data_IF_746365886408
#
_entry.id   IF_746365886408
#
_cell.length_a   1.000
_cell.length_b   1.000
_cell.length_c   1.000
_cell.angle_alpha   90.00
_cell.angle_beta   90.00
_cell.angle_gamma   90.00
#
_symmetry.space_group_name_H-M   'P 1'
#
loop_
_entity.id
_entity.type
_entity.pdbx_description
1 polymer ?
#
# COMPACT_ATOMS: atom_id res chain seq x y z
N UNK A 1 -5.38 -2.93 18.96
CA UNK A 1 -5.55 -1.43 18.51
C UNK A 1 -3.89 -0.81 17.69
N UNK A 2 -4.00 -0.63 16.31
CA UNK A 2 -3.46 0.34 15.45
C UNK A 2 -3.13 1.08 16.08
N UNK A 3 -1.81 2.05 16.29
CA UNK A 3 -1.67 3.19 16.63
C UNK A 3 -1.80 3.62 15.69
N UNK A 4 -2.35 5.21 15.49
CA UNK A 4 -2.07 5.49 14.02
C UNK A 4 -0.99 6.29 14.58
N UNK A 5 -0.74 7.37 13.50
CA UNK A 5 1.06 8.00 12.71
C UNK A 5 0.89 9.13 14.00
N UNK A 6 -0.14 9.57 14.02
CA UNK A 6 -0.38 11.01 15.41
C UNK A 6 -0.19 10.35 16.81
N UNK A 7 -0.65 9.44 16.79
CA UNK A 7 -0.29 9.00 18.15
C UNK A 7 0.30 8.28 18.51
N UNK A 8 1.53 7.78 17.87
CA UNK A 8 2.96 7.69 17.69
C UNK A 8 3.70 8.40 18.07
N UNK A 9 3.64 9.43 16.79
CA UNK A 9 4.44 10.27 17.36
C UNK A 9 4.21 11.63 18.34
N UNK A 10 2.87 11.47 19.13
CA UNK A 10 2.75 11.92 20.04
C UNK A 10 3.30 11.31 21.68
N UNK A 11 3.24 10.01 21.36
CA UNK A 11 3.58 9.19 22.55
C UNK A 11 5.68 8.57 22.19
N UNK A 12 5.70 8.68 21.40
CA UNK A 12 7.33 8.65 21.00
C UNK A 12 7.92 10.12 20.92
N UNK A 13 7.70 10.86 20.47
CA UNK A 13 8.57 12.38 20.02
C UNK A 13 7.78 13.59 20.79
N UNK A 14 6.82 13.18 21.31
CA UNK A 14 5.78 14.39 22.29
C UNK A 14 5.48 15.53 20.75
N UNK A 15 5.45 14.82 20.17
CA UNK A 15 5.01 15.81 18.76
C UNK A 15 3.49 16.42 18.82
N UNK A 16 3.19 17.91 18.25
CA UNK A 16 1.48 17.68 18.37
C UNK A 16 1.40 17.62 17.29
N UNK A 17 1.31 17.54 16.17
CA UNK A 17 0.90 16.56 14.35
C UNK A 17 2.18 16.22 13.91
N UNK A 18 1.81 15.00 13.13
CA UNK A 18 2.25 15.10 11.68
C UNK A 18 2.28 15.98 10.68
N UNK A 19 3.39 15.77 9.70
CA UNK A 19 2.85 16.57 8.46
C UNK A 19 3.08 17.74 8.07
N UNK A 20 2.91 18.84 9.04
CA UNK A 20 3.12 20.02 9.18
C UNK A 20 3.86 20.64 9.90
N UNK A 21 4.56 19.92 10.78
CA UNK A 21 5.45 20.46 11.72
C UNK A 21 7.15 19.92 11.77
N UNK A 22 7.26 19.29 10.77
CA UNK A 22 8.88 18.68 10.35
C UNK A 22 9.73 19.95 11.89
N UNK A 23 9.92 21.16 11.32
CA UNK A 23 10.78 22.15 12.55
C UNK A 23 10.64 22.17 13.82
N UNK A 24 9.01 21.10 14.32
CA UNK A 24 9.47 20.89 15.61
C UNK A 24 9.55 19.25 16.10
N UNK A 25 9.55 18.71 14.96
CA UNK A 25 9.78 16.77 15.30
C UNK A 25 11.34 17.09 15.70
N UNK A 26 11.99 18.06 14.15
CA UNK A 26 13.46 17.74 14.12
C UNK A 26 13.97 18.62 15.33
N UNK A 27 13.21 19.83 16.26
CA UNK A 27 13.95 19.67 17.47
C UNK A 27 14.16 19.28 18.41
N UNK A 28 13.35 18.10 18.52
CA UNK A 28 12.71 17.33 19.42
C UNK A 28 13.70 15.82 19.42
N UNK A 29 14.09 15.66 17.63
CA UNK A 29 14.58 14.37 17.38
C UNK A 29 16.73 15.27 17.72
N UNK A 30 16.95 14.07 18.79
CA UNK A 30 18.32 14.45 18.64
C UNK A 30 18.83 13.27 17.91
N UNK A 31 19.16 13.57 16.76
CA UNK A 31 20.01 12.57 15.38
C UNK A 31 21.43 12.44 15.74
N UNK A 32 21.76 12.61 16.93
CA UNK A 32 23.06 13.12 16.58
C UNK A 32 23.83 13.68 15.53
N UNK A 33 22.93 14.78 15.24
CA UNK A 33 23.28 15.69 14.00
C UNK A 33 23.40 16.78 14.66
N UNK A 34 24.49 17.56 14.83
CA UNK A 34 24.82 18.90 15.13
C UNK A 34 24.34 19.67 13.73
N UNK A 35 23.66 20.98 14.30
CA UNK A 35 23.54 21.66 13.69
C UNK A 35 24.78 22.32 13.41
N UNK A 36 25.53 22.00 12.34
CA UNK A 36 26.66 22.54 11.67
C UNK A 36 25.91 23.68 10.57
N UNK A 37 25.54 24.61 10.87
CA UNK A 37 26.39 25.75 9.66
C UNK A 37 27.46 25.93 9.97
N UNK A 38 27.96 24.23 8.94
CA UNK A 38 29.28 24.40 8.48
C UNK A 38 29.04 25.53 7.00
N UNK A 39 29.70 26.52 7.20
CA UNK A 39 29.86 26.93 6.59
C UNK A 39 31.03 26.84 4.95
N UNK A 40 30.13 25.96 4.58
CA UNK A 40 31.17 24.85 3.68
C UNK A 40 29.19 24.88 2.84
N UNK A 41 29.39 25.19 1.42
CA UNK A 41 27.99 25.30 0.94
C UNK A 41 27.39 23.84 0.90
N UNK A 42 26.07 23.56 1.10
CA UNK A 42 25.13 22.46 0.52
C UNK A 42 25.59 21.44 -0.75
N UNK A 43 26.26 22.70 -1.42
CA UNK A 43 27.06 22.24 -2.70
C UNK A 43 27.69 21.38 -2.89
N UNK A 44 29.26 21.69 -2.08
CA UNK A 44 30.39 21.14 -1.46
C UNK A 44 29.97 20.03 -1.04
N UNK A 45 28.85 20.21 -0.31
CA UNK A 45 28.74 18.82 0.57
C UNK A 45 28.55 17.27 -0.33
N UNK A 46 27.55 18.35 -1.33
CA UNK A 46 27.01 16.89 -2.41
C UNK A 46 28.24 16.68 -3.33
N UNK A 47 29.54 17.90 -3.55
CA UNK A 47 30.42 17.13 -4.51
C UNK A 47 31.59 16.25 -3.38
N UNK A 48 31.80 16.34 -2.14
CA UNK A 48 32.25 15.64 -1.32
C UNK A 48 31.74 14.20 -1.20
N UNK A 49 30.15 13.98 -1.11
CA UNK A 49 29.54 12.63 -1.03
C UNK A 49 30.24 11.84 -2.11
N UNK A 50 30.12 12.31 -4.00
CA UNK A 50 30.64 12.06 -4.85
C UNK A 50 32.14 11.63 -5.26
N UNK A 51 32.66 12.21 -4.65
CA UNK A 51 34.41 12.18 -4.31
C UNK A 51 34.64 10.82 -3.06
N UNK A 52 33.48 10.56 -2.32
CA UNK A 52 33.75 9.23 -1.60
C UNK A 52 33.18 8.13 -1.62
N UNK A 53 32.08 8.80 -2.67
CA UNK A 53 31.24 7.24 -2.79
C UNK A 53 32.24 6.53 -4.02
N UNK A 54 32.63 7.60 -5.44
CA UNK A 54 33.52 6.67 -5.94
C UNK A 54 35.00 6.02 -5.29
N UNK A 55 35.74 6.21 -4.53
CA UNK A 55 36.83 6.01 -3.65
C UNK A 55 36.27 4.54 -2.99
N UNK A 56 35.51 4.19 -2.95
CA UNK A 56 34.60 2.59 -1.90
C UNK A 56 33.97 1.77 -2.72
N UNK A 57 35.41 1.01 -2.84
CA UNK A 57 34.82 -0.87 -3.28
C UNK A 57 33.78 -1.00 -2.48
N UNK A 58 32.73 -0.24 -1.34
CA UNK A 58 31.96 -1.18 -0.47
C UNK A 58 30.51 -0.52 -0.19
N UNK A 59 30.13 -0.20 -1.13
CA UNK A 59 29.09 0.58 -1.41
C UNK A 59 27.63 0.18 -1.10
N UNK A 60 27.36 -1.66 -0.71
CA UNK A 60 26.35 -2.08 -0.16
C UNK A 60 26.26 -1.90 1.00
N UNK A 61 27.12 -1.91 2.03
CA UNK A 61 26.80 -1.80 3.64
C UNK A 61 26.52 -0.30 4.08
N UNK A 62 27.06 0.43 3.07
CA UNK A 62 27.10 2.09 3.68
C UNK A 62 25.88 2.91 3.08
N UNK A 63 24.81 2.03 2.43
CA UNK A 63 23.67 2.83 1.66
C UNK A 63 22.96 3.69 2.58
N UNK A 64 22.72 3.03 3.87
CA UNK A 64 22.31 4.01 4.82
C UNK A 64 22.45 5.12 5.84
N UNK A 65 24.13 4.88 6.08
CA UNK A 65 24.80 6.15 6.45
C UNK A 65 25.02 7.15 5.73
N UNK A 66 25.04 7.11 4.59
CA UNK A 66 24.81 8.11 3.22
C UNK A 66 23.61 8.61 2.60
N UNK A 67 22.73 8.21 2.82
CA UNK A 67 21.27 8.57 2.77
C UNK A 67 21.20 9.50 3.53
N UNK A 68 21.15 9.60 4.82
CA UNK A 68 20.86 11.03 5.82
C UNK A 68 21.44 12.15 5.64
N UNK A 69 23.11 12.03 5.44
CA UNK A 69 23.32 13.29 4.77
C UNK A 69 23.32 13.86 3.45
N UNK A 70 22.84 13.34 2.31
CA UNK A 70 22.48 13.81 1.12
C UNK A 70 21.35 14.07 1.10
N UNK A 71 20.04 13.61 1.80
CA UNK A 71 19.02 14.53 2.18
C UNK A 71 19.28 15.63 2.96
N UNK A 72 19.76 15.45 3.95
CA UNK A 72 20.02 16.96 4.65
C UNK A 72 20.29 17.83 3.81
N UNK A 73 21.68 17.48 3.05
CA UNK A 73 22.60 18.45 1.44
C UNK A 73 21.13 19.05 1.23
N UNK A 74 20.13 17.83 0.18
CA UNK A 74 19.16 18.27 -1.02
C UNK A 74 18.36 19.31 0.05
N UNK A 75 17.92 19.13 1.44
CA UNK A 75 17.00 20.31 1.81
C UNK A 75 17.26 21.51 1.88
N UNK A 76 18.76 22.12 1.70
CA UNK A 76 19.33 23.24 1.94
C UNK A 76 19.90 23.89 0.65
N UNK A 77 20.01 22.65 -0.31
CA UNK A 77 20.67 23.13 -2.14
C UNK A 77 19.41 24.07 -2.70
N UNK A 78 20.06 24.70 -3.78
CA UNK A 78 19.57 25.61 -4.75
C UNK A 78 18.97 24.93 -5.82
N UNK A 79 18.16 25.16 -6.98
CA UNK A 79 17.78 24.52 -8.16
C UNK A 79 18.80 23.42 -8.91
N UNK A 80 20.04 24.98 -8.68
CA UNK A 80 21.07 25.12 -9.57
C UNK A 80 22.03 24.00 -9.79
N UNK A 81 22.16 24.06 -8.05
CA UNK A 81 23.02 23.04 -7.34
C UNK A 81 22.57 21.23 -7.25
N UNK A 82 21.33 21.19 -7.54
CA UNK A 82 20.54 20.03 -7.68
C UNK A 82 20.55 19.39 -8.84
N UNK A 83 20.19 20.42 -10.51
CA UNK A 83 20.33 20.10 -11.53
C UNK A 83 22.14 19.95 -11.44
N UNK A 84 23.08 20.10 -11.31
CA UNK A 84 24.77 20.20 -11.57
C UNK A 84 24.72 18.97 -10.55
N UNK A 85 24.19 18.49 -9.35
CA UNK A 85 24.28 17.19 -8.94
C UNK A 85 23.84 16.27 -9.93
N UNK A 86 22.77 16.23 -10.34
CA UNK A 86 22.16 15.24 -11.24
C UNK A 86 23.10 15.18 -12.23
N UNK A 87 23.48 15.78 -13.23
CA UNK A 87 24.49 16.10 -14.22
C UNK A 87 25.65 15.01 -13.75
N UNK A 88 26.46 15.02 -12.76
CA UNK A 88 27.72 14.92 -11.95
C UNK A 88 27.43 13.34 -11.35
N UNK A 89 26.19 12.97 -11.19
CA UNK A 89 25.94 11.45 -10.77
C UNK A 89 25.21 10.71 -11.76
N UNK A 90 24.58 11.19 -12.85
CA UNK A 90 24.33 10.31 -13.71
C UNK A 90 24.80 9.03 -14.31
N UNK A 91 25.94 8.77 -13.93
CA UNK A 91 27.02 7.58 -14.84
C UNK A 91 27.94 6.53 -13.26
N UNK A 92 27.08 7.24 -11.88
CA UNK A 92 27.77 6.61 -10.54
C UNK A 92 26.66 5.57 -10.07
N UNK A 93 27.50 5.04 -8.96
CA UNK A 93 26.65 4.11 -8.68
C UNK A 93 25.76 4.95 -6.94
N UNK A 94 25.71 6.24 -6.67
CA UNK A 94 25.14 6.86 -6.33
C UNK A 94 23.66 7.54 -6.48
N UNK A 95 23.30 7.59 -7.42
CA UNK A 95 22.77 7.95 -8.76
C UNK A 95 21.02 7.66 -7.94
N UNK A 96 21.35 6.31 -7.61
CA UNK A 96 19.80 5.95 -7.22
C UNK A 96 19.36 6.47 -6.09
N UNK A 97 20.76 6.37 -4.91
CA UNK A 97 19.87 6.36 -3.49
C UNK A 97 19.75 8.55 -3.52
N UNK A 98 20.78 8.99 -4.72
CA UNK A 98 20.28 10.48 -4.83
C UNK A 98 19.45 10.91 -5.04
N UNK A 99 18.50 10.30 -6.10
CA UNK A 99 17.23 10.07 -6.55
C UNK A 99 16.17 9.20 -5.57
N UNK A 100 16.50 8.85 -5.09
CA UNK A 100 15.82 8.51 -3.37
C UNK A 100 15.93 9.40 -2.50
N UNK A 101 16.58 9.91 -2.39
CA UNK A 101 16.63 11.76 -1.18
C UNK A 101 16.29 12.59 -1.97
N UNK A 102 16.56 12.62 -3.30
CA UNK A 102 15.51 14.14 -4.01
C UNK A 102 13.93 13.56 -3.39
N UNK A 103 13.20 12.85 -3.81
CA UNK A 103 11.73 12.42 -3.92
C UNK A 103 11.42 12.36 -2.55
N UNK A 104 12.21 11.64 -0.95
CA UNK A 104 11.95 11.84 0.06
C UNK A 104 11.97 13.23 0.45
N UNK A 105 12.63 13.95 -0.11
CA UNK A 105 13.01 15.52 1.11
C UNK A 105 11.55 16.26 0.83
N UNK A 106 10.47 15.78 -0.83
CA UNK A 106 9.32 16.67 -0.63
C UNK A 106 9.26 17.96 -0.80
N UNK A 107 10.51 19.05 -1.12
CA UNK A 107 10.27 19.99 -0.88
C UNK A 107 10.08 20.59 -2.41
N UNK A 108 9.19 21.70 -2.81
CA UNK A 108 8.60 22.00 -4.26
C UNK A 108 10.18 22.29 -5.06
N UNK A 109 11.38 22.59 -4.61
CA UNK A 109 12.27 23.07 -5.14
C UNK A 109 12.69 21.25 -5.97
N UNK A 110 13.36 20.27 -5.24
CA UNK A 110 13.64 18.82 -5.27
C UNK A 110 12.68 18.56 -6.15
N UNK A 111 11.46 19.12 -5.77
CA UNK A 111 10.38 18.24 -6.49
C UNK A 111 10.42 18.48 -8.49
N UNK A 112 10.63 20.14 -8.38
CA UNK A 112 10.48 20.75 -9.89
C UNK A 112 12.05 20.43 -10.69
N UNK A 113 12.94 20.65 -9.88
CA UNK A 113 13.80 19.85 -10.73
C UNK A 113 13.75 18.18 -10.69
N UNK A 114 13.96 17.76 -9.75
CA UNK A 114 13.21 16.15 -10.13
C UNK A 114 12.29 15.42 -11.17
N UNK A 115 11.60 15.92 -11.55
CA UNK A 115 10.75 16.23 -12.25
C UNK A 115 10.90 16.81 -13.51
N UNK A 116 11.39 17.30 -13.78
CA UNK A 116 12.26 18.02 -14.96
C UNK A 116 13.41 17.05 -15.03
N UNK A 117 14.18 16.63 -14.70
CA UNK A 117 15.62 16.10 -15.30
C UNK A 117 15.15 14.41 -15.55
N UNK A 118 13.85 14.06 -14.70
CA UNK A 118 13.70 12.07 -14.70
C UNK A 118 12.81 12.39 -15.86
N UNK A 119 11.74 13.39 -16.13
CA UNK A 119 10.68 13.10 -17.18
C UNK A 119 11.43 13.11 -18.76
N UNK A 120 12.53 13.78 -19.05
CA UNK A 120 13.54 14.13 -20.41
C UNK A 120 14.98 13.61 -20.60
N UNK A 121 15.58 14.08 -19.53
CA UNK A 121 17.38 14.10 -19.13
C UNK A 121 17.05 12.75 -19.21
N UNK A 122 17.05 11.91 -17.93
CA UNK A 122 17.64 10.72 -17.07
C UNK A 122 16.13 9.74 -16.95
N UNK A 123 15.42 9.30 -17.73
CA UNK A 123 14.36 8.87 -17.59
C UNK A 123 14.35 7.35 -17.13
N UNK A 124 15.46 6.60 -16.85
CA UNK A 124 15.14 5.63 -15.93
C UNK A 124 14.75 5.35 -14.95
N UNK A 125 15.17 6.52 -14.24
CA UNK A 125 15.26 7.38 -12.80
C UNK A 125 13.52 7.70 -12.52
N UNK A 126 12.91 7.99 -13.20
CA UNK A 126 11.58 8.08 -13.17
C UNK A 126 10.58 7.81 -12.04
N UNK A 127 10.56 6.10 -12.23
CA UNK A 127 10.07 5.14 -11.78
C UNK A 127 10.24 5.63 -9.79
N UNK A 128 11.89 5.54 -9.91
CA UNK A 128 12.34 5.66 -8.48
C UNK A 128 12.11 6.94 -7.68
N UNK A 129 12.50 7.26 -8.04
CA UNK A 129 11.83 9.34 -7.69
C UNK A 129 10.63 9.28 -7.68
N UNK A 130 9.43 8.78 -8.27
CA UNK A 130 7.86 8.67 -8.29
C UNK A 130 7.78 7.99 -7.01
N UNK A 131 8.31 6.88 -7.05
CA UNK A 131 8.26 5.90 -5.88
C UNK A 131 8.58 6.29 -4.12
N UNK A 132 9.82 6.75 -4.79
CA UNK A 132 10.79 7.50 -3.17
C UNK A 132 9.37 8.90 -2.39
N UNK A 133 9.11 9.46 -3.77
CA UNK A 133 8.23 10.88 -3.46
C UNK A 133 6.88 10.04 -2.69
N UNK A 134 5.88 9.42 -3.48
CA UNK A 134 5.08 8.73 -2.27
C UNK A 134 5.45 8.15 -1.40
N UNK A 135 6.76 8.27 -0.88
CA UNK A 135 7.12 8.19 0.71
C UNK A 135 7.27 9.42 1.69
N UNK A 136 7.65 10.41 0.80
CA UNK A 136 7.67 11.45 1.33
C UNK A 136 7.43 12.10 2.61
N UNK A 137 7.92 12.51 4.35
CA UNK A 137 6.90 12.96 4.44
C UNK A 137 6.55 14.09 5.25
N UNK A 138 7.06 14.75 4.01
CA UNK A 138 6.07 16.04 3.79
C UNK A 138 4.96 16.39 2.58
N UNK A 139 4.07 16.34 3.38
CA UNK A 139 2.84 16.57 2.29
C UNK A 139 2.23 17.83 1.94
N UNK A 140 2.58 18.01 0.65
CA UNK A 140 2.69 19.18 -0.13
C UNK A 140 1.46 19.26 -1.31
N UNK A 141 0.65 20.10 -1.01
CA UNK A 141 -0.81 20.37 -2.01
C UNK A 141 -0.05 20.87 -3.17
N UNK A 142 0.69 21.51 -3.70
CA UNK A 142 1.08 22.41 -4.53
C UNK A 142 1.84 21.24 -5.30
N UNK A 143 2.50 20.29 -5.14
CA UNK A 143 3.09 19.02 -5.66
C UNK A 143 2.00 18.40 -6.12
N UNK A 144 0.96 18.03 -5.15
CA UNK A 144 -0.06 16.91 -5.59
C UNK A 144 -1.05 17.54 -6.59
N UNK A 145 -1.37 18.99 -5.90
CA UNK A 145 -1.80 19.70 -7.44
C UNK A 145 -0.97 19.49 -8.96
N UNK A 146 0.12 19.70 -8.63
CA UNK A 146 0.75 19.16 -10.22
C UNK A 146 0.80 18.13 -10.78
N UNK A 147 1.16 17.07 -10.08
CA UNK A 147 0.88 15.59 -10.11
C UNK A 147 -0.22 15.49 -10.89
N UNK A 148 -1.42 15.70 -10.44
CA UNK A 148 -2.95 15.59 -11.09
C UNK A 148 -2.73 15.94 -12.39
N UNK A 149 -2.12 17.43 -12.58
CA UNK A 149 -2.25 17.99 -13.68
C UNK A 149 -1.19 17.16 -14.75
N UNK A 150 0.03 17.07 -14.21
CA UNK A 150 0.57 16.31 -15.07
C UNK A 150 0.27 14.71 -15.26
N UNK A 151 -0.22 13.98 -14.56
CA UNK A 151 -1.40 13.14 -14.91
C UNK A 151 -2.63 13.28 -15.71
N UNK A 152 -3.03 14.38 -16.10
CA UNK A 152 -3.86 14.93 -16.77
C UNK A 152 -3.48 14.65 -18.47
N UNK A 153 -2.25 15.17 -18.44
CA UNK A 153 -1.97 15.77 -19.69
C UNK A 153 -0.52 14.88 -20.12
N UNK A 154 -0.34 13.77 -19.67
CA UNK A 154 0.28 12.67 -20.30
C UNK A 154 0.08 11.83 -20.80
N UNK A 155 0.39 11.38 -22.06
CA UNK A 155 0.05 10.15 -23.12
C UNK A 155 0.43 8.93 -22.80
N UNK A 156 1.38 8.94 -21.58
CA UNK A 156 2.32 7.58 -21.75
C UNK A 156 1.31 6.97 -20.39
N UNK A 157 0.71 5.82 -20.51
CA UNK A 157 -0.29 5.07 -19.51
C UNK A 157 0.73 4.60 -18.45
N UNK A 158 1.91 4.10 -18.71
CA UNK A 158 2.48 3.52 -17.57
C UNK A 158 3.09 4.95 -16.37
N UNK A 159 3.17 6.08 -17.03
CA UNK A 159 3.93 7.54 -16.17
C UNK A 159 2.61 7.47 -15.57
N UNK A 160 1.62 7.87 -16.61
CA UNK A 160 0.03 8.27 -15.62
C UNK A 160 0.46 6.95 -14.21
N UNK A 161 0.03 6.13 -14.46
CA UNK A 161 -0.07 4.93 -13.86
C UNK A 161 0.53 5.35 -12.65
N UNK A 162 2.18 5.68 -12.54
CA UNK A 162 2.78 5.38 -11.77
C UNK A 162 2.82 7.14 -11.07
N UNK A 163 2.48 7.76 -11.60
CA UNK A 163 1.69 9.20 -10.96
C UNK A 163 0.33 8.82 -9.76
N UNK A 164 -0.48 8.40 -10.51
CA UNK A 164 -1.33 7.77 -10.06
C UNK A 164 -1.37 7.40 -8.38
N UNK A 165 -0.36 6.40 -8.50
CA UNK A 165 0.50 5.46 -7.48
C UNK A 165 0.66 6.32 -6.23
N UNK A 166 1.21 7.12 -6.81
CA UNK A 166 2.18 8.62 -5.98
C UNK A 166 1.33 9.38 -5.42
N UNK A 167 0.74 9.85 -6.43
CA UNK A 167 -0.79 10.52 -5.59
C UNK A 167 -1.62 9.50 -4.13
N UNK A 168 -1.63 8.53 -4.89
CA UNK A 168 -3.09 7.80 -4.18
C UNK A 168 -2.11 7.63 -2.76
N UNK A 169 -0.55 7.30 -2.29
CA UNK A 169 0.23 7.18 -1.49
C UNK A 169 -0.05 8.45 -1.02
N UNK A 170 0.56 9.54 -0.80
CA UNK A 170 0.29 10.60 -0.86
C UNK A 170 -1.26 10.90 -0.15
N UNK A 171 -2.35 11.21 -0.48
CA UNK A 171 -3.11 10.99 0.02
C UNK A 171 -3.72 10.73 1.06
N UNK A 172 -3.30 8.85 1.25
CA UNK A 172 -3.74 7.71 2.06
C UNK A 172 -2.93 8.39 3.98
N UNK A 173 -1.61 8.81 3.23
CA UNK A 173 -0.56 9.04 4.18
C UNK A 173 -1.70 10.43 4.41
N UNK A 174 -1.97 11.68 4.16
CA UNK A 174 -2.71 12.63 4.62
C UNK A 174 -3.97 12.26 5.16
N UNK A 175 -4.55 11.59 4.39
CA UNK A 175 -5.86 10.70 5.51
C UNK A 175 -5.16 10.43 6.57
N UNK A 176 -4.90 9.15 6.66
CA UNK A 176 -3.98 8.82 7.67
C UNK A 176 -3.55 9.45 8.83
N UNK A 177 -3.50 10.46 8.99
CA UNK A 177 -2.43 11.82 9.35
C UNK A 177 -3.54 11.92 11.05
N UNK A 178 -4.42 12.39 10.83
CA UNK A 178 -5.36 12.33 12.36
C UNK A 178 -6.40 11.91 11.85
N UNK A 179 -7.49 11.50 13.23
CA UNK A 179 -8.68 10.59 13.18
C UNK A 179 -9.91 11.23 12.54
N UNK A 180 -9.65 12.64 12.47
CA UNK A 180 -10.26 13.85 11.75
C UNK A 180 -10.22 13.40 10.32
N UNK A 181 -9.20 13.65 9.46
CA UNK A 181 -9.02 13.64 8.27
C UNK A 181 -8.98 11.78 7.88
N UNK A 182 -9.08 11.29 8.77
CA UNK A 182 -9.56 9.82 8.28
C UNK A 182 -10.98 9.65 8.35
N UNK A 183 -11.64 9.81 9.21
CA UNK A 183 -12.98 9.88 9.18
C UNK A 183 -13.62 11.19 7.86
N UNK A 184 -13.00 12.02 7.72
CA UNK A 184 -13.41 13.73 6.64
C UNK A 184 -13.12 12.43 5.45
N UNK A 185 -12.13 11.29 5.02
CA UNK A 185 -11.74 10.76 3.55
C UNK A 185 -12.97 9.30 3.45
N UNK A 186 -12.75 8.89 4.53
CA UNK A 186 -13.83 7.47 4.62
C UNK A 186 -15.04 7.68 4.73
N UNK A 187 -15.32 8.79 4.65
CA UNK A 187 -16.97 9.31 4.79
C UNK A 187 -17.65 9.91 3.42
N UNK A 188 -16.07 10.29 2.13
CA UNK A 188 -16.05 10.94 1.16
C UNK A 188 -16.52 12.55 1.31
N UNK A 189 -15.93 13.25 2.45
CA UNK A 189 -16.02 14.73 3.03
C UNK A 189 -14.85 15.26 2.35
N UNK A 190 -13.85 14.36 2.09
CA UNK A 190 -12.98 15.23 1.25
C UNK A 190 -12.76 15.86 -0.09
N UNK A 191 -12.68 16.98 -0.76
CA UNK A 191 -13.37 16.93 -2.04
C UNK A 191 -12.19 16.49 -3.16
N UNK A 192 -10.60 17.24 -2.91
CA UNK A 192 -9.01 17.09 -3.45
C UNK A 192 -9.70 15.21 -3.47
N UNK A 193 -9.22 14.78 -2.56
CA UNK A 193 -9.05 13.48 -2.85
C UNK A 193 -10.33 12.68 -3.26
N UNK A 194 -11.74 13.01 -3.23
CA UNK A 194 -12.84 13.09 -3.82
C UNK A 194 -12.66 13.04 -5.94
N UNK A 195 -12.23 13.94 -6.04
CA UNK A 195 -12.12 14.10 -7.63
C UNK A 195 -10.51 13.89 -7.88
N UNK A 196 -10.06 13.45 -7.33
CA UNK A 196 -8.81 12.21 -7.92
C UNK A 196 -9.08 10.59 -8.03
N UNK A 197 -10.05 10.69 -6.62
CA UNK A 197 -10.89 9.03 -7.25
C UNK A 197 -12.03 9.43 -8.28
N UNK A 198 -12.61 9.60 -8.33
CA UNK A 198 -13.68 10.28 -9.59
C UNK A 198 -13.25 10.49 -10.92
N UNK A 199 -12.02 11.51 -10.96
CA UNK A 199 -11.19 11.40 -12.13
C UNK A 199 -10.38 10.12 -12.54
N UNK A 200 -9.84 9.24 -11.68
CA UNK A 200 -9.27 8.04 -11.85
C UNK A 200 -10.13 6.84 -12.38
N UNK A 201 -11.71 6.87 -11.99
CA UNK A 201 -12.74 6.31 -12.28
C UNK A 201 -13.08 6.11 -13.23
N UNK A 202 -13.79 7.66 -13.99
CA UNK A 202 -13.97 7.79 -14.61
C UNK A 202 -13.55 7.87 -16.37
N UNK A 203 -12.21 7.93 -15.87
CA UNK A 203 -11.34 7.52 -17.49
C UNK A 203 -11.43 6.20 -17.57
N UNK A 204 -12.09 5.29 -17.26
CA UNK A 204 -12.09 4.06 -17.44
C UNK A 204 -13.61 3.42 -18.32
N UNK A 205 -14.57 4.71 -18.14
CA UNK A 205 -15.88 4.41 -18.95
C UNK A 205 -15.67 4.80 -20.79
N UNK A 206 -14.86 5.26 -21.05
CA UNK A 206 -14.65 5.71 -22.37
C UNK A 206 -13.66 5.19 -23.82
N UNK A 207 -13.48 4.03 -23.02
CA UNK A 207 -12.73 2.84 -23.83
C UNK A 207 -13.37 1.54 -24.38
N UNK A 208 -12.92 1.55 -25.25
CA UNK A 208 -13.76 -0.16 -26.04
C UNK A 208 -13.48 -1.20 -25.58
N UNK A 209 -12.16 -1.81 -24.82
CA UNK A 209 -11.87 -2.54 -23.76
C UNK A 209 -11.25 -1.88 -22.79
N UNK A 210 -12.35 -1.87 -21.94
CA UNK A 210 -11.67 -1.19 -20.01
C UNK A 210 -11.61 -2.15 -19.14
N UNK A 211 -10.73 -3.69 -19.77
CA UNK A 211 -10.56 -4.35 -18.26
C UNK A 211 -9.32 -3.55 -17.74
N UNK A 212 -8.49 -3.80 -18.46
CA UNK A 212 -6.85 -2.95 -18.27
C UNK A 212 -7.09 -1.61 -17.33
N UNK A 213 -7.56 -0.82 -17.92
CA UNK A 213 -7.99 0.64 -17.32
C UNK A 213 -8.53 0.56 -15.99
N UNK A 214 -9.81 -0.27 -15.75
CA UNK A 214 -9.92 -0.70 -14.44
C UNK A 214 -9.23 -1.54 -13.44
N UNK A 215 -8.34 -2.51 -14.13
CA UNK A 215 -7.19 -2.80 -13.51
C UNK A 215 -6.54 -2.02 -12.68
N UNK A 216 -5.52 -0.72 -13.62
CA UNK A 216 -4.83 0.01 -13.40
C UNK A 216 -5.55 0.79 -12.41
N UNK A 217 -6.99 1.34 -12.18
CA UNK A 217 -7.79 1.98 -10.94
C UNK A 217 -7.40 1.01 -9.90
N UNK A 218 -8.09 -0.03 -10.04
CA UNK A 218 -7.88 -0.66 -8.42
C UNK A 218 -6.76 -1.03 -8.09
N UNK A 219 -5.41 -1.24 -8.85
CA UNK A 219 -4.28 -0.89 -8.19
C UNK A 219 -3.75 0.20 -7.52
N UNK A 220 -4.50 1.55 -8.41
CA UNK A 220 -4.00 2.51 -7.90
C UNK A 220 -4.90 2.83 -6.21
N UNK A 221 -5.76 2.27 -6.09
CA UNK A 221 -6.72 2.84 -5.34
C UNK A 221 -6.43 1.65 -4.34
N UNK A 222 -5.71 0.89 -4.42
CA UNK A 222 -4.63 -0.31 -3.14
C UNK A 222 -3.90 0.35 -2.37
N UNK A 223 -3.36 1.98 -3.25
CA UNK A 223 -2.82 2.39 -2.12
C UNK A 223 -3.71 3.56 -1.30
N UNK A 224 -4.51 3.69 -1.81
CA UNK A 224 -5.89 4.84 -1.11
C UNK A 224 -6.84 3.46 -0.88
N UNK A 225 -6.77 2.65 -0.10
CA UNK A 225 -8.34 2.12 0.03
C UNK A 225 -9.27 2.60 0.93
N UNK A 226 -9.84 3.21 0.18
CA UNK A 226 -11.43 4.22 1.09
C UNK A 226 -12.48 3.22 0.95
N UNK A 227 -13.43 3.05 2.05
CA UNK A 227 -14.70 2.70 1.75
C UNK A 227 -15.78 3.14 0.43
N UNK A 228 -15.65 4.56 0.46
CA UNK A 228 -16.17 5.22 -0.60
C UNK A 228 -16.11 4.56 -2.16
N UNK A 229 -14.76 3.69 -2.44
CA UNK A 229 -14.80 2.99 -3.78
C UNK A 229 -15.04 1.82 -3.52
N UNK A 230 -15.80 0.96 -2.69
CA UNK A 230 -16.04 -0.41 -2.37
C UNK A 230 -17.51 -0.61 -3.40
N UNK A 231 -18.60 0.27 -4.11
CA UNK A 231 -19.17 -0.30 -5.20
C UNK A 231 -18.26 -0.11 -6.28
N UNK A 232 -17.56 0.78 -6.54
CA UNK A 232 -16.30 1.01 -7.58
C UNK A 232 -15.84 -1.02 -7.67
N UNK A 233 -15.52 -1.13 -6.61
CA UNK A 233 -14.32 -2.64 -6.60
C UNK A 233 -15.62 -3.94 -6.55
N UNK A 234 -16.70 -3.76 -6.20
CA UNK A 234 -18.07 -4.49 -5.78
C UNK A 234 -18.67 -5.04 -7.44
N UNK A 235 -18.41 -3.95 -8.22
CA UNK A 235 -19.06 -4.26 -9.41
C UNK A 235 -18.02 -5.35 -10.40
N UNK A 236 -17.11 -5.65 -10.02
CA UNK A 236 -16.28 -6.84 -10.88
C UNK A 236 -16.49 -7.88 -10.31
N UNK A 237 -17.06 -7.91 -9.04
CA UNK A 237 -17.21 -9.49 -8.41
C UNK A 237 -18.08 -9.75 -8.92
N UNK A 238 -17.81 -11.60 -9.55
CA UNK A 238 -19.42 -12.15 -10.31
C UNK A 238 -20.19 -11.84 -11.41
N UNK A 239 -19.15 -10.79 -12.22
CA UNK A 239 -20.05 -10.43 -13.79
C UNK A 239 -19.48 -11.66 -14.65
N UNK A 240 -20.74 -11.69 -15.65
CA UNK A 240 -20.30 -12.15 -16.20
C UNK A 240 -19.50 -11.98 -17.44
N UNK A 241 -19.20 -10.41 -18.04
CA UNK A 241 -18.72 -9.89 -18.62
C UNK A 241 -17.16 -9.45 -18.04
N UNK A 242 -17.17 -9.96 -16.34
CA UNK A 242 -15.38 -9.34 -15.66
C UNK A 242 -14.81 -10.88 -16.17
N UNK A 243 -13.23 -10.11 -16.50
CA UNK A 243 -12.27 -11.04 -16.62
C UNK A 243 -12.04 -11.63 -15.70
N UNK A 244 -11.06 -12.77 -15.21
CA UNK A 244 -10.97 -13.16 -13.86
C UNK A 244 -9.83 -12.06 -13.70
N UNK A 245 -8.37 -11.40 -14.45
CA UNK A 245 -7.33 -10.59 -13.75
C UNK A 245 -8.46 -9.17 -12.65
N UNK A 246 -9.48 -9.00 -13.48
CA UNK A 246 -10.02 -8.10 -13.12
C UNK A 246 -10.46 -8.27 -11.79
N UNK A 247 -11.46 -9.25 -11.43
CA UNK A 247 -12.02 -10.18 -10.60
C UNK A 247 -10.76 -10.10 -9.09
N UNK A 248 -9.57 -10.22 -9.91
CA UNK A 248 -8.69 -10.29 -8.70
C UNK A 248 -7.95 -9.14 -8.33
N UNK A 249 -7.95 -8.34 -8.83
CA UNK A 249 -7.63 -7.20 -8.32
C UNK A 249 -8.27 -6.37 -7.76
N UNK A 250 -9.51 -6.47 -7.68
CA UNK A 250 -10.76 -5.82 -7.57
C UNK A 250 -10.72 -6.57 -6.09
N UNK A 251 -10.55 -7.89 -5.60
CA UNK A 251 -10.45 -8.74 -4.48
C UNK A 251 -9.54 -8.25 -3.84
N UNK A 252 -8.03 -8.08 -4.20
CA UNK A 252 -6.84 -7.27 -3.67
C UNK A 252 -7.22 -6.31 -3.02
N UNK A 253 -7.90 -5.11 -3.85
CA UNK A 253 -8.47 -3.84 -3.39
C UNK A 253 -9.35 -4.31 -1.86
N UNK A 254 -10.39 -5.21 -1.67
CA UNK A 254 -11.28 -5.14 -1.17
C UNK A 254 -10.49 -6.06 0.26
N UNK A 255 -9.42 -6.74 0.24
CA UNK A 255 -8.87 -7.04 1.09
C UNK A 255 -7.95 -6.30 1.79
N UNK A 256 -7.63 -4.34 1.14
CA UNK A 256 -6.76 -3.49 1.77
C UNK A 256 -8.04 -3.05 3.02
N UNK A 257 -9.68 -3.69 2.41
CA UNK A 257 -10.19 -2.20 3.14
C UNK A 257 -10.52 -3.03 4.91
N UNK A 258 -11.18 -2.24 5.76
CA UNK A 258 -11.42 -2.37 7.16
C UNK A 258 -12.94 -3.42 6.99
N UNK A 259 -13.03 -5.20 7.48
CA UNK A 259 -14.46 -5.34 7.29
C UNK A 259 -15.86 -4.71 7.68
N UNK A 260 -15.41 -3.48 8.42
CA UNK A 260 -16.67 -2.95 8.74
C UNK A 260 -17.40 -2.36 8.04
N UNK A 261 -16.74 -1.82 6.92
CA UNK A 261 -17.34 -1.33 5.59
C UNK A 261 -18.56 -1.99 4.61
N UNK A 262 -18.11 -3.61 4.85
CA UNK A 262 -18.61 -4.16 3.77
C UNK A 262 -20.41 -4.46 3.72
N UNK A 263 -20.66 -3.81 2.58
CA UNK A 263 -22.25 -4.11 2.43
C UNK A 263 -22.38 -5.59 2.13
N UNK A 264 -24.01 -6.13 2.70
CA UNK A 264 -24.38 -7.16 2.55
C UNK A 264 -24.18 -8.10 0.82
N UNK A 265 -24.51 -6.59 -0.06
CA UNK A 265 -24.24 -7.01 -1.12
C UNK A 265 -22.85 -7.82 -2.00
N UNK A 266 -22.17 -6.89 -1.46
CA UNK A 266 -20.83 -7.44 -1.95
C UNK A 266 -20.27 -8.58 -1.18
N UNK A 267 -20.73 -9.04 -0.01
CA UNK A 267 -20.93 -10.28 1.26
C UNK A 267 -21.16 -11.34 0.35
N UNK A 268 -22.16 -10.85 -0.30
CA UNK A 268 -23.17 -12.07 -0.98
C UNK A 268 -22.00 -12.72 -2.22
N UNK A 269 -21.74 -11.95 -2.87
CA UNK A 269 -20.67 -12.03 -4.29
C UNK A 269 -19.56 -12.81 -3.46
N UNK A 270 -19.00 -12.50 -2.25
CA UNK A 270 -17.60 -12.70 -2.21
C UNK A 270 -18.34 -14.60 -1.63
N UNK A 271 -18.93 -15.13 -1.06
CA UNK A 271 -19.74 -15.85 -0.36
C UNK A 271 -19.85 -17.04 -1.77
N UNK A 272 -20.19 -16.13 -2.88
CA UNK A 272 -20.64 -16.93 -4.20
C UNK A 272 -18.84 -17.16 -4.95
N UNK A 273 -18.15 -16.39 -4.59
CA UNK A 273 -16.96 -16.58 -4.81
C UNK A 273 -16.57 -17.63 -4.07
N UNK A 274 -16.18 -17.62 -3.10
CA UNK A 274 -15.85 -18.87 -2.13
C UNK A 274 -16.63 -20.20 -2.27
N UNK A 275 -17.72 -20.22 -2.65
CA UNK A 275 -18.80 -21.36 -2.89
C UNK A 275 -18.68 -21.89 -4.52
N UNK A 276 -17.79 -20.97 -5.49
CA UNK A 276 -17.16 -20.93 -6.63
C UNK A 276 -19.29 -21.90 -7.71
N UNK A 277 -19.92 -20.56 -7.10
CA UNK A 277 -21.14 -20.96 -7.63
C UNK A 277 -21.53 -18.92 -8.55
N UNK A 278 -20.44 -18.36 -9.41
CA UNK A 278 -20.18 -17.47 -10.43
C UNK A 278 -20.08 -18.25 -11.52
N UNK A 279 -20.63 -16.78 -12.32
CA UNK A 279 -21.12 -17.15 -14.14
C UNK A 279 -20.04 -18.04 -14.51
N UNK A 280 -18.55 -17.78 -14.19
CA UNK A 280 -17.21 -18.53 -14.40
C UNK A 280 -16.67 -19.03 -13.49
N UNK A 281 -15.77 -19.94 -13.56
CA UNK A 281 -15.09 -21.02 -13.03
C UNK A 281 -13.88 -20.42 -12.25
N UNK A 282 -14.07 -20.13 -11.02
CA UNK A 282 -12.87 -19.42 -9.80
C UNK A 282 -11.97 -19.91 -9.38
N UNK A 283 -10.79 -19.57 -9.02
CA UNK A 283 -9.38 -20.29 -9.14
C UNK A 283 -9.60 -20.12 -7.43
N UNK A 284 -8.76 -21.31 -7.27
CA UNK A 284 -8.26 -21.13 -5.74
C UNK A 284 -8.02 -20.21 -4.93
N UNK A 285 -7.20 -19.37 -5.79
CA UNK A 285 -6.35 -17.81 -5.16
C UNK A 285 -8.00 -16.75 -5.49
N UNK A 286 -9.36 -16.30 -5.98
CA UNK A 286 -9.99 -15.98 -5.86
C UNK A 286 -10.99 -16.11 -4.72
N UNK A 287 -10.92 -17.76 -4.46
CA UNK A 287 -11.95 -17.84 -3.14
C UNK A 287 -10.50 -18.22 -1.95
N UNK A 288 -9.77 -18.02 -1.57
CA UNK A 288 -8.49 -17.69 -0.93
C UNK A 288 -8.87 -16.25 -0.65
N UNK A 289 -8.49 -15.53 -1.21
CA UNK A 289 -8.72 -13.88 -1.09
C UNK A 289 -10.54 -13.54 -0.68
N UNK A 290 -11.13 -14.11 -1.40
CA UNK A 290 -12.39 -13.80 -1.13
C UNK A 290 -13.05 -14.21 0.94
N UNK A 291 -12.56 -15.57 1.13
CA UNK A 291 -12.43 -15.93 2.63
C UNK A 291 -11.47 -14.92 3.38
N UNK A 292 -10.66 -14.15 2.94
CA UNK A 292 -9.66 -13.27 4.02
C UNK A 292 -10.57 -12.64 4.15
N UNK A 293 -11.04 -11.31 3.11
CA UNK A 293 -11.89 -10.38 3.10
C UNK A 293 -13.11 -10.93 3.91
N UNK A 294 -14.01 -12.05 3.84
CA UNK A 294 -15.15 -12.66 5.02
C UNK A 294 -14.75 -12.58 5.86
N UNK A 295 -13.64 -13.13 6.34
CA UNK A 295 -12.95 -12.97 7.86
C UNK A 295 -12.55 -11.80 8.38
N UNK A 296 -12.30 -11.02 7.85
CA UNK A 296 -12.02 -9.35 7.87
C UNK A 296 -13.34 -9.09 8.34
N UNK A 297 -14.33 -8.94 7.90
CA UNK A 297 -16.05 -8.53 8.42
C UNK A 297 -16.71 -9.05 9.39
N UNK A 298 -16.16 -11.01 9.74
CA UNK A 298 -17.25 -11.81 10.23
C UNK A 298 -17.42 -10.71 11.91
N UNK A 299 -16.26 -10.71 12.33
CA UNK A 299 -16.49 -9.66 13.84
C UNK A 299 -17.84 -8.86 13.78
N UNK A 300 -18.02 -8.07 12.63
CA UNK A 300 -18.81 -7.24 12.46
C UNK A 300 -19.89 -7.54 11.92
N UNK A 301 -20.13 -8.94 11.31
CA UNK A 301 -21.40 -9.27 10.78
C UNK A 301 -21.89 -10.64 11.41
N UNK A 302 -22.56 -11.03 12.10
CA UNK A 302 -22.70 -12.56 12.51
C UNK A 302 -23.32 -13.19 11.71
N UNK A 303 -24.05 -12.84 10.64
CA UNK A 303 -24.61 -13.89 9.46
C UNK A 303 -23.05 -14.61 8.92
N UNK A 304 -21.72 -13.65 8.49
CA UNK A 304 -20.81 -14.66 7.86
C UNK A 304 -20.92 -16.05 8.50
N UNK A 305 -20.29 -15.81 9.67
CA UNK A 305 -19.83 -17.22 10.36
C UNK A 305 -21.15 -18.32 9.91
N UNK A 306 -22.53 -18.11 10.01
CA UNK A 306 -23.52 -18.94 9.69
C UNK A 306 -23.39 -19.38 8.40
N UNK A 307 -23.07 -18.55 7.27
CA UNK A 307 -22.99 -18.75 6.37
C UNK A 307 -21.90 -19.82 5.97
N UNK A 308 -20.72 -19.41 6.26
CA UNK A 308 -19.53 -20.14 6.26
C UNK A 308 -19.68 -21.48 6.85
N UNK A 309 -19.73 -21.36 7.97
CA UNK A 309 -19.98 -22.80 8.80
C UNK A 309 -21.21 -23.62 8.19
N UNK A 310 -22.40 -23.17 7.67
CA UNK A 310 -23.38 -23.79 6.51
C UNK A 310 -22.59 -24.55 5.69
N UNK A 311 -21.45 -24.13 5.10
CA UNK A 311 -21.24 -24.58 3.62
C UNK A 311 -20.14 -25.68 3.92
N UNK A 312 -19.94 -26.21 5.55
CA UNK A 312 -18.97 -27.15 5.54
C UNK A 312 -19.19 -28.59 4.84
N UNK A 313 -18.28 -29.09 4.33
CA UNK A 313 -18.68 -30.29 3.71
C UNK A 313 -17.71 -31.56 4.56
N UNK A 314 -18.73 -32.45 4.60
CA UNK A 314 -18.15 -33.74 5.05
C UNK A 314 -16.90 -33.99 4.32
N UNK A 315 -16.81 -34.22 3.38
CA UNK A 315 -15.91 -34.58 2.34
C UNK A 315 -15.55 -33.62 1.18
N UNK A 316 -14.81 -32.63 1.37
CA UNK A 316 -14.90 -31.03 0.95
C UNK A 316 -13.84 -31.56 -0.95
N UNK A 317 -13.96 -31.22 -2.16
CA UNK A 317 -13.48 -31.64 -2.76
C UNK A 317 -12.41 -30.80 -3.22
N UNK A 318 -12.99 -28.94 -2.62
CA UNK A 318 -11.60 -28.16 -2.59
C UNK A 318 -11.18 -28.51 -1.62
N UNK A 319 -9.98 -29.13 -1.49
CA UNK A 319 -9.04 -29.37 -0.12
C UNK A 319 -8.45 -28.46 0.09
N UNK A 320 -7.73 -27.76 -0.34
CA UNK A 320 -6.78 -27.10 -0.69
C UNK A 320 -7.39 -25.32 -0.19
N UNK A 321 -8.75 -24.92 -0.69
CA UNK A 321 -9.84 -23.89 -0.05
C UNK A 321 -9.73 -24.02 1.58
N UNK A 322 -10.46 -25.46 1.72
CA UNK A 322 -10.76 -25.69 3.30
C UNK A 322 -9.65 -25.36 4.16
N UNK A 323 -8.49 -26.01 3.44
CA UNK A 323 -6.82 -26.29 4.46
C UNK A 323 -6.65 -25.25 4.71
N UNK A 324 -7.06 -23.87 3.77
CA UNK A 324 -6.40 -22.52 4.15
C UNK A 324 -7.46 -22.02 4.98
N UNK A 325 -8.52 -21.87 5.14
CA UNK A 325 -9.97 -21.47 5.62
C UNK A 325 -9.67 -21.57 7.07
N UNK A 326 -9.22 -23.19 7.60
CA UNK A 326 -9.57 -23.40 8.68
C UNK A 326 -7.64 -23.00 9.69
N UNK A 327 -6.64 -22.86 8.55
CA UNK A 327 -5.37 -22.29 9.38
C UNK A 327 -5.46 -20.94 9.52
N UNK A 328 -6.41 -20.32 8.42
CA UNK A 328 -6.82 -18.51 8.78
C UNK A 328 -7.23 -18.41 10.16
N UNK A 329 -8.24 -19.19 10.54
CA UNK A 329 -9.12 -19.07 11.32
C UNK A 329 -8.57 -19.75 12.50
N UNK A 330 -7.75 -20.69 12.84
CA UNK A 330 -6.82 -21.17 13.57
C UNK A 330 -6.33 -19.82 14.29
N UNK A 331 -5.61 -18.87 13.40
CA UNK A 331 -4.31 -18.35 13.49
C UNK A 331 -4.99 -17.43 14.01
N UNK A 332 -6.46 -16.40 13.34
CA UNK A 332 -7.07 -15.54 13.83
C UNK A 332 -7.49 -15.60 15.16
N UNK A 333 -7.83 -16.62 15.96
CA UNK A 333 -8.15 -17.11 17.23
C UNK A 333 -7.41 -16.73 17.97
N UNK A 334 -5.64 -17.61 16.95
CA UNK A 334 -4.91 -16.97 18.74
C UNK A 334 -4.64 -15.41 18.90
N UNK A 335 -4.45 -14.48 17.43
CA UNK A 335 -4.31 -13.17 17.29
C UNK A 335 -5.34 -12.19 18.46
N UNK A 336 -6.82 -12.78 18.29
CA UNK A 336 -7.72 -11.78 18.82
C UNK A 336 -9.27 -12.07 19.42
N UNK A 337 -9.15 -12.42 20.91
CA UNK A 337 -9.71 -12.41 21.80
C UNK A 337 -10.80 -12.19 21.49
N UNK A 338 -11.60 -11.67 20.84
CA UNK A 338 -12.40 -11.13 20.48
C UNK A 338 -13.04 -12.24 19.21
N UNK A 339 -12.47 -12.07 18.14
CA UNK A 339 -12.43 -13.60 17.24
C UNK A 339 -12.92 -14.68 17.73
N UNK A 340 -11.79 -15.00 18.77
CA UNK A 340 -11.37 -16.36 19.49
C UNK A 340 -13.03 -16.38 20.01
N UNK A 341 -13.85 -15.35 21.02
CA UNK A 341 -14.76 -15.99 21.99
C UNK A 341 -15.69 -16.23 20.76
N UNK A 342 -16.22 -15.11 19.61
CA UNK A 342 -17.29 -15.04 18.39
C UNK A 342 -17.16 -16.65 18.06
N UNK A 343 -15.54 -17.14 17.73
CA UNK A 343 -16.28 -18.17 16.69
C UNK A 343 -15.98 -19.63 17.65
N UNK A 344 -16.15 -19.24 18.77
CA UNK A 344 -16.12 -20.49 19.67
C UNK A 344 -17.88 -20.76 20.23
N UNK A 345 -17.97 -19.28 20.36
CA UNK A 345 -19.58 -19.05 20.48
C UNK A 345 -20.59 -19.39 19.12
N UNK A 346 -20.23 -19.51 18.06
CA UNK A 346 -20.56 -20.40 17.03
C UNK A 346 -20.34 -21.97 16.99
N UNK A 347 -19.20 -22.14 17.00
CA UNK A 347 -19.21 -23.66 17.44
C UNK A 347 -19.99 -24.46 18.56
N UNK A 348 -19.93 -23.50 19.01
CA UNK A 348 -21.60 -24.53 20.43
C UNK A 348 -22.50 -24.55 20.25
N UNK A 349 -23.19 -23.78 19.26
CA UNK A 349 -24.19 -24.49 18.34
C UNK A 349 -24.44 -25.61 17.65
N UNK A 350 -24.95 -26.61 17.84
CA UNK A 350 -25.35 -28.11 17.54
C UNK A 350 -25.44 -28.43 16.01
N UNK A 351 -25.98 -27.11 15.06
CA UNK A 351 -25.91 -27.60 13.69
C UNK A 351 -24.44 -26.86 13.15
N UNK A 352 -23.49 -26.04 14.08
CA UNK A 352 -22.44 -25.74 13.92
C UNK A 352 -20.79 -26.79 14.46
N UNK A 353 -21.48 -27.57 15.27
CA UNK A 353 -20.15 -28.43 15.90
C UNK A 353 -19.40 -28.79 14.96
N UNK A 354 -17.64 -28.73 15.38
CA UNK A 354 -16.79 -29.14 14.58
C UNK A 354 -17.31 -30.71 14.04
N UNK A 355 -17.37 -30.80 12.74
CA UNK A 355 -17.34 -31.86 11.69
C UNK A 355 -16.18 -32.49 11.51
N UNK A 356 -16.07 -33.95 11.20
CA UNK A 356 -14.70 -34.60 11.07
C UNK A 356 -13.82 -33.71 9.55
N UNK A 357 -14.81 -33.45 9.02
CA UNK A 357 -13.94 -32.56 7.55
C UNK A 357 -12.55 -31.94 7.99
N UNK A 358 -12.31 -31.13 8.75
CA UNK A 358 -11.72 -30.22 9.59
C UNK A 358 -10.14 -31.46 9.62
N UNK A 359 -10.50 -32.81 10.05
CA UNK A 359 -9.56 -33.24 10.42
C UNK A 359 -9.37 -33.97 9.08
N UNK A 360 -10.21 -34.13 8.35
CA UNK A 360 -9.96 -35.12 6.87
C UNK A 360 -8.99 -34.12 5.88
N UNK A 361 -8.69 -33.14 5.97
CA UNK A 361 -8.31 -32.48 5.31
C UNK A 361 -6.73 -32.52 4.77
N UNK A 362 -6.51 -33.18 3.23
CA UNK A 362 -5.43 -33.28 2.73
C UNK A 362 -4.58 -31.96 1.54
N UNK A 363 -4.48 -30.90 2.26
CA UNK A 363 -4.05 -30.22 1.91
C UNK A 363 -2.92 -29.18 2.86
N UNK A 364 -2.29 -28.34 1.40
CA UNK A 364 -0.73 -28.20 1.92
C UNK A 364 -0.82 -26.53 2.54
N UNK A 365 -1.98 -25.68 2.13
CA UNK A 365 -1.95 -24.61 2.39
C UNK A 365 -2.08 -24.22 4.26
N UNK A 366 -0.93 -23.20 4.67
CA UNK A 366 -0.64 -22.71 6.03
C UNK A 366 -0.86 -21.24 6.29
N UNK A 367 -1.47 -20.84 7.28
CA UNK A 367 -1.62 -19.39 7.36
C UNK A 367 -0.41 -18.83 9.20
N UNK A 368 0.86 -19.28 8.49
CA UNK A 368 1.47 -19.14 9.81
C UNK A 368 1.78 -17.47 10.05
N UNK A 369 1.89 -16.89 10.93
CA UNK A 369 2.63 -15.04 12.03
C UNK A 369 3.89 -15.51 12.28
N UNK A 370 4.55 -14.52 12.15
CA UNK A 370 6.21 -14.36 12.86
C UNK A 370 5.78 -13.58 13.35
N UNK A 371 6.14 -13.75 15.01
CA UNK A 371 6.05 -12.06 15.49
C UNK A 371 7.25 -11.58 15.61
N UNK A 372 7.51 -10.04 14.67
CA UNK A 372 9.18 -9.71 14.98
C UNK A 372 8.78 -8.90 16.21
N UNK A 373 9.58 -8.59 17.01
CA UNK A 373 10.09 -7.76 18.15
C UNK A 373 8.49 -7.02 18.68
N UNK A 374 7.83 -7.96 19.12
CA UNK A 374 6.81 -7.56 19.44
C UNK A 374 5.49 -7.10 19.25
N UNK A 375 5.45 -6.85 17.85
CA UNK A 375 4.33 -6.12 16.77
C UNK A 375 4.31 -7.29 15.60
N UNK A 376 2.84 -8.26 16.29
CA UNK A 376 2.68 -8.80 14.98
C UNK A 376 2.34 -8.47 13.82
N UNK A 377 3.31 -8.87 12.82
CA UNK A 377 3.00 -8.93 11.28
C UNK A 377 2.49 -10.48 11.33
N UNK A 378 1.18 -10.26 10.11
CA UNK A 378 0.78 -11.09 9.34
C UNK A 378 1.99 -11.58 8.41
N UNK A 379 2.09 -12.47 8.49
CA UNK A 379 3.07 -13.40 6.46
C UNK A 379 2.10 -13.96 6.26
N UNK A 380 1.68 -14.41 5.06
CA UNK A 380 1.18 -15.44 4.29
C UNK A 380 1.92 -16.07 3.41
N UNK A 381 2.84 -17.17 4.00
CA UNK A 381 3.52 -17.87 3.09
C UNK A 381 2.64 -18.53 1.92
N UNK A 382 2.33 -17.93 0.99
CA UNK A 382 2.16 -18.75 -0.59
C UNK A 382 3.50 -19.38 -1.50
N UNK A 383 3.38 -20.87 -0.97
CA UNK A 383 4.56 -21.66 -1.73
C UNK A 383 3.83 -21.65 -3.01
N UNK A 384 4.20 -20.70 -3.86
CA UNK A 384 4.28 -20.71 -5.36
C UNK A 384 5.17 -20.04 -5.97
N UNK A 385 5.99 -20.87 -6.75
CA UNK A 385 7.44 -20.35 -7.09
C UNK A 385 7.78 -19.07 -7.62
N UNK A 386 9.50 -18.48 -7.67
CA UNK A 386 9.74 -17.03 -7.00
C UNK A 386 9.73 -16.78 -9.08
N UNK A 387 8.88 -15.77 -9.46
CA UNK A 387 9.55 -15.05 -10.35
C UNK A 387 9.80 -13.43 -10.12
N UNK A 388 10.70 -13.45 -8.93
CA UNK A 388 11.65 -12.49 -8.74
C UNK A 388 12.59 -12.52 -9.25
N UNK A 389 12.49 -12.21 -10.76
CA UNK A 389 13.62 -11.89 -11.42
C UNK A 389 14.42 -10.04 -10.73
N UNK A 390 15.62 -10.77 -9.43
CA UNK A 390 16.40 -9.94 -9.57
C UNK A 390 17.13 -10.08 -11.13
N UNK A 391 17.09 -8.44 -12.34
CA UNK A 391 17.82 -8.64 -12.71
C UNK A 391 18.76 -6.80 -12.49
N UNK A 392 19.95 -6.99 -13.24
CA UNK A 392 20.96 -6.40 -12.66
C UNK A 392 21.54 -5.44 -11.63
#
# INVERSE_FOLDING_TARGET
MDMLADDCAQKIFKAKLLGRNWKEIGQNLNLGVKKTKTDVSSAYFLKSVLIKSNNKSKLPEERVNILIPIFNSILFTTADDLSDAINEFRSTSIMPIFVDALGLVGTKTAYIVGKKAFTSVESEFLDRFLQALSQTTRIDFEIISDLKIWMKNTNDEHVKKQIGFTVANLYRRYCESSKSLKNACDNGKNNDVNEFTDYVSAQCNDKIDNSHCHINALQIFRNLPLPTLLPYASQFLCGAKNTKLLQKEALRFLQALDGKHLHWKTIHKLLRIFRNTCSFSQTVTDQTLAIEILLNALPHTEMIGTYLLRMEELFPTEQEKWTYFYSNVARRRQMSSTFNAYWTKMRSFRVFRPNYAHRSLNGTSDVSVINIEGKRCMIIKKKYFPYIKYLP
#
